data_IF_517534148624
#
_entry.id   IF_517534148624
#
_cell.length_a   1.000
_cell.length_b   1.000
_cell.length_c   1.000
_cell.angle_alpha   90.00
_cell.angle_beta   90.00
_cell.angle_gamma   90.00
#
_symmetry.space_group_name_H-M   'P 1'
#
loop_
_entity.id
_entity.type
_entity.pdbx_description
1 polymer ?
#
# COMPACT_ATOMS: atom_id res chain seq x y z
N UNK A 1 10.60 -14.53 -2.97
CA UNK A 1 9.13 -15.07 -3.23
C UNK A 1 8.02 -15.09 -2.31
N UNK A 2 6.85 -14.21 -1.83
CA UNK A 2 5.67 -14.26 -1.45
C UNK A 2 4.93 -14.19 -2.27
N UNK A 3 3.89 -14.78 -1.76
CA UNK A 3 1.97 -15.10 -1.98
C UNK A 3 0.87 -15.03 -1.20
N UNK A 4 -0.06 -14.51 -1.83
CA UNK A 4 -0.83 -14.10 -0.80
C UNK A 4 -2.11 -15.01 -1.66
N UNK A 5 -3.09 -15.72 -0.76
CA UNK A 5 -3.29 -17.03 -0.78
C UNK A 5 -4.61 -16.95 -0.01
N UNK A 6 -6.16 -17.28 -0.35
CA UNK A 6 -7.03 -17.16 0.16
C UNK A 6 -7.46 -17.65 1.23
N UNK A 7 -8.37 -16.93 2.16
CA UNK A 7 -8.37 -17.15 3.14
C UNK A 7 -7.43 -16.76 4.48
N UNK A 8 -6.91 -15.41 3.97
CA UNK A 8 -5.82 -14.76 4.96
C UNK A 8 -4.18 -15.09 4.86
N UNK A 9 -4.30 -16.44 3.77
CA UNK A 9 -2.89 -16.59 3.99
C UNK A 9 -1.70 -16.25 3.22
N UNK A 10 -0.75 -15.37 4.05
CA UNK A 10 0.63 -14.84 3.31
C UNK A 10 1.76 -15.70 3.73
N UNK A 11 2.23 -16.06 2.41
CA UNK A 11 3.40 -17.26 2.25
C UNK A 11 4.40 -16.12 2.17
N UNK A 12 5.96 -16.24 2.75
CA UNK A 12 6.75 -15.67 2.32
C UNK A 12 7.64 -16.72 2.56
N UNK A 13 8.79 -16.43 1.65
CA UNK A 13 10.00 -17.83 1.61
C UNK A 13 9.59 -19.24 2.57
N UNK A 14 7.95 -19.83 2.22
CA UNK A 14 7.80 -21.17 1.96
C UNK A 14 7.30 -20.78 3.71
N UNK A 15 6.67 -20.02 4.51
CA UNK A 15 6.46 -19.64 6.19
C UNK A 15 4.95 -19.17 5.79
N UNK A 16 4.22 -19.76 6.11
CA UNK A 16 2.92 -19.49 6.03
C UNK A 16 2.54 -18.29 7.20
N UNK A 17 1.69 -17.08 6.73
CA UNK A 17 1.20 -16.29 8.00
C UNK A 17 0.10 -15.73 7.70
N UNK A 18 -0.98 -15.75 8.90
CA UNK A 18 -2.05 -15.11 8.56
C UNK A 18 -2.00 -14.07 9.02
N UNK A 19 -3.04 -13.03 8.35
CA UNK A 19 -2.64 -11.81 7.78
C UNK A 19 -4.54 -11.69 8.24
N UNK A 20 -4.57 -10.51 8.95
CA UNK A 20 -5.84 -9.81 9.20
C UNK A 20 -5.98 -7.97 9.25
N UNK A 21 -5.05 -7.58 8.46
CA UNK A 21 -4.26 -6.39 7.80
C UNK A 21 -3.12 -6.24 6.81
N UNK A 22 -3.45 -5.64 6.03
CA UNK A 22 -2.46 -5.02 4.78
C UNK A 22 -2.59 -3.64 5.24
N UNK A 23 -1.22 -3.19 5.06
CA UNK A 23 -1.27 -1.61 4.90
C UNK A 23 -0.55 -1.64 3.36
N UNK A 24 -0.99 -1.31 2.29
CA UNK A 24 -0.69 -1.31 0.86
C UNK A 24 0.40 0.65 0.35
N UNK A 25 0.97 0.32 -0.12
CA UNK A 25 1.22 1.63 -0.81
C UNK A 25 1.88 1.33 -2.08
N UNK A 26 1.05 2.18 -2.85
CA UNK A 26 0.98 2.51 -4.63
C UNK A 26 2.17 3.49 -5.22
N UNK A 27 2.95 3.58 -6.03
CA UNK A 27 3.52 4.57 -6.32
C UNK A 27 3.47 4.45 -8.06
N UNK A 28 2.52 5.64 -8.75
CA UNK A 28 2.65 5.14 -10.24
C UNK A 28 2.10 3.23 -10.79
N UNK A 29 2.81 3.36 -11.56
CA UNK A 29 2.28 2.19 -12.27
C UNK A 29 2.38 0.87 -11.05
N UNK A 30 3.11 1.10 -10.06
CA UNK A 30 3.13 0.27 -8.82
C UNK A 30 2.03 -0.12 -8.11
N UNK A 31 0.75 0.36 -8.65
CA UNK A 31 -0.97 -0.27 -8.33
C UNK A 31 -0.99 -1.87 -8.71
N UNK A 32 -0.82 -1.91 -10.36
CA UNK A 32 -1.08 -3.03 -10.63
C UNK A 32 -0.48 -4.38 -10.26
N UNK A 33 0.80 -3.79 -9.44
CA UNK A 33 1.28 -5.39 -8.56
C UNK A 33 0.45 -5.41 -7.07
N UNK A 34 -0.22 -3.94 -6.77
CA UNK A 34 -0.69 -4.53 -5.21
C UNK A 34 -2.25 -4.64 -5.85
N UNK A 35 -2.84 -4.23 -6.73
CA UNK A 35 -4.08 -4.21 -6.90
C UNK A 35 -4.67 -5.81 -7.00
N UNK A 36 -4.37 -6.70 -7.17
CA UNK A 36 -4.92 -8.28 -7.35
C UNK A 36 -4.51 -8.86 -5.85
N UNK A 37 -3.43 -8.57 -5.18
CA UNK A 37 -3.84 -8.73 -3.70
C UNK A 37 -4.56 -8.17 -2.91
N UNK A 38 -4.82 -6.41 -3.17
CA UNK A 38 -6.00 -6.16 -2.52
C UNK A 38 -7.49 -6.31 -2.55
N UNK A 39 -7.56 -6.87 -3.99
CA UNK A 39 -8.36 -7.67 -4.50
C UNK A 39 -9.41 -8.64 -3.86
N UNK A 40 -8.25 -9.91 -3.58
CA UNK A 40 -7.94 -10.75 -2.90
C UNK A 40 -8.32 -11.24 -1.51
N UNK A 41 -7.70 -10.39 -0.86
CA UNK A 41 -7.52 -10.04 0.74
C UNK A 41 -8.76 -9.20 0.90
N UNK A 42 -9.85 -8.27 0.07
CA UNK A 42 -10.73 -7.47 0.62
C UNK A 42 -11.76 -8.73 0.31
N UNK A 43 -11.54 -9.26 -0.33
CA UNK A 43 -12.83 -10.20 -1.02
C UNK A 43 -12.60 -11.63 0.44
N UNK A 44 -11.67 -11.57 1.14
CA UNK A 44 -11.69 -12.68 1.97
C UNK A 44 -11.61 -11.61 3.53
N UNK A 45 -12.17 -10.72 3.52
CA UNK A 45 -12.72 -9.51 4.81
C UNK A 45 -11.49 -8.86 5.42
N UNK A 46 -10.27 -9.25 4.70
CA UNK A 46 -8.86 -8.15 5.55
C UNK A 46 -9.25 -7.17 5.04
N UNK A 47 -8.71 -6.53 6.16
CA UNK A 47 -8.50 -4.73 6.62
C UNK A 47 -7.37 -4.20 5.58
N UNK A 48 -8.06 -3.79 4.57
CA UNK A 48 -6.53 -3.29 3.32
C UNK A 48 -6.42 -1.48 3.70
N UNK A 49 -5.49 -0.93 4.35
CA UNK A 49 -5.50 0.41 4.04
C UNK A 49 -4.07 0.63 2.33
N UNK A 50 -5.17 1.70 1.89
CA UNK A 50 -4.27 1.70 0.44
C UNK A 50 -3.72 3.28 0.58
N UNK A 51 -2.50 3.30 -0.04
CA UNK A 51 -2.02 5.16 -0.22
C UNK A 51 -1.23 4.70 -1.53
N UNK A 52 -2.42 5.26 -2.55
CA UNK A 52 -2.25 5.53 -3.69
C UNK A 52 -1.66 6.88 -4.31
N UNK A 53 -0.10 7.00 -4.94
CA UNK A 53 0.61 7.81 -4.72
C UNK A 53 1.09 8.48 -6.39
N UNK A 54 0.37 9.42 -6.98
CA UNK A 54 0.54 10.14 -8.10
C UNK A 54 1.01 11.40 -8.25
N UNK A 55 1.40 11.85 -9.20
CA UNK A 55 2.14 13.17 -10.08
C UNK A 55 0.66 14.05 -10.00
N UNK A 56 -0.28 13.50 -10.28
CA UNK A 56 -1.53 14.40 -11.14
C UNK A 56 -2.90 13.45 -10.76
N UNK A 57 -3.86 14.00 -10.81
CA UNK A 57 -5.18 13.03 -10.92
C UNK A 57 -5.41 12.46 -11.99
N UNK A 58 -5.17 12.34 -13.47
CA UNK A 58 -5.16 11.54 -14.22
C UNK A 58 -4.14 10.78 -14.16
N UNK A 59 -3.11 10.83 -13.26
CA UNK A 59 -1.92 9.74 -13.76
C UNK A 59 -2.44 8.44 -12.58
N UNK A 60 -3.55 8.34 -11.98
CA UNK A 60 -4.41 7.86 -10.89
C UNK A 60 -5.20 6.54 -12.00
N UNK A 61 -4.31 5.13 -12.11
CA UNK A 61 -4.47 4.16 -12.42
C UNK A 61 -5.64 3.53 -12.06
N UNK A 62 -6.16 3.20 -12.99
CA UNK A 62 -7.59 1.94 -11.85
C UNK A 62 -8.20 3.09 -11.16
N UNK A 63 -8.57 4.36 -10.73
CA UNK A 63 -9.26 5.14 -10.43
C UNK A 63 -10.31 4.82 -9.91
N UNK A 64 -11.19 4.43 -10.73
CA UNK A 64 -12.70 4.06 -10.63
C UNK A 64 -13.01 2.78 -9.43
N UNK A 65 -11.56 1.39 -9.79
CA UNK A 65 -11.86 0.20 -9.01
C UNK A 65 -11.66 0.96 -8.01
N UNK A 66 -10.19 1.74 -7.61
CA UNK A 66 -10.05 2.22 -6.07
C UNK A 66 -10.84 2.93 -5.50
N UNK A 67 -11.79 3.71 -5.89
CA UNK A 67 -12.99 4.91 -5.36
C UNK A 67 -13.63 3.66 -4.78
N UNK A 68 -13.83 2.31 -5.46
CA UNK A 68 -15.12 1.87 -4.65
C UNK A 68 -14.49 1.34 -3.50
N UNK A 69 -13.10 1.12 -3.09
CA UNK A 69 -12.71 0.50 -1.90
C UNK A 69 -12.66 1.97 -0.93
N UNK A 70 -13.24 1.71 0.46
CA UNK A 70 -14.05 3.01 1.48
C UNK A 70 -12.01 3.53 2.27
N UNK A 71 -11.08 2.53 2.24
CA UNK A 71 -9.70 2.99 3.07
C UNK A 71 -8.64 3.00 1.49
N UNK A 72 -9.01 3.72 0.61
CA UNK A 72 -7.98 3.90 -0.53
C UNK A 72 -7.94 5.64 -0.04
N UNK A 73 -6.62 6.05 -0.10
CA UNK A 73 -5.95 7.64 0.16
C UNK A 73 -5.28 8.15 -1.11
N UNK A 74 -5.73 8.33 -1.98
CA UNK A 74 -4.75 9.14 -2.98
C UNK A 74 -4.15 10.21 -2.57
N UNK A 75 -3.05 10.37 -2.70
CA UNK A 75 -1.40 11.35 -2.53
C UNK A 75 -1.15 11.72 -3.67
N UNK A 76 -1.27 12.87 -4.15
CA UNK A 76 -0.66 13.58 -5.34
C UNK A 76 0.80 14.53 -5.36
N UNK A 77 1.92 14.78 -5.77
CA UNK A 77 2.94 15.47 -5.89
C UNK A 77 2.47 16.61 -6.58
N UNK A 78 1.55 16.87 -7.36
CA UNK A 78 0.95 17.79 -8.62
C UNK A 78 -0.04 18.12 -8.42
N UNK A 79 -1.07 18.18 -7.76
CA UNK A 79 -2.64 18.06 -7.43
C UNK A 79 -2.89 19.34 -8.51
N UNK A 80 -4.28 19.32 -8.87
CA UNK A 80 -5.12 20.25 -9.46
C UNK A 80 -5.21 21.02 -8.83
N UNK A 81 -5.70 22.52 -9.08
CA UNK A 81 -6.75 23.43 -7.71
C UNK A 81 -7.92 22.64 -7.18
N UNK A 82 -7.79 22.26 -6.29
CA UNK A 82 -9.72 21.97 -5.62
C UNK A 82 -9.42 20.42 -5.05
N UNK A 83 -8.33 19.90 -5.42
CA UNK A 83 -8.12 18.76 -5.00
C UNK A 83 -8.16 18.39 -3.21
N UNK A 84 -8.98 17.53 -2.99
CA UNK A 84 -9.10 17.34 -1.25
C UNK A 84 -8.54 16.25 -0.92
N UNK A 85 -7.51 15.30 -1.33
CA UNK A 85 -6.61 14.12 -0.80
C UNK A 85 -5.69 14.97 -0.64
N UNK A 86 -4.73 14.04 -0.16
CA UNK A 86 -2.88 14.50 0.85
C UNK A 86 -2.49 15.30 -1.16
N UNK A 87 -1.52 16.09 -0.84
CA UNK A 87 -1.15 16.92 -1.73
C UNK A 87 0.36 16.36 -1.31
N UNK A 88 1.78 15.85 -2.04
CA UNK A 88 2.83 16.10 -0.95
C UNK A 88 3.39 14.67 -1.48
N UNK A 89 4.61 14.13 -1.13
CA UNK A 89 5.16 13.00 -1.03
C UNK A 89 4.90 11.83 0.16
N UNK A 90 4.91 10.03 0.02
CA UNK A 90 4.39 9.80 1.32
C UNK A 90 5.28 10.26 2.72
N UNK A 91 4.00 9.92 3.54
CA UNK A 91 4.53 10.24 4.81
C UNK A 91 4.11 9.28 5.88
N UNK A 92 4.50 9.72 7.39
CA UNK A 92 4.07 8.76 8.41
C UNK A 92 3.10 8.54 8.65
N UNK A 93 1.75 10.30 8.45
CA UNK A 93 0.64 10.33 8.62
C UNK A 93 0.00 9.35 7.62
N UNK A 94 0.30 9.44 6.48
CA UNK A 94 -0.39 8.44 5.19
C UNK A 94 -0.14 6.72 5.45
N UNK A 95 1.14 6.82 5.98
CA UNK A 95 1.34 5.25 6.12
C UNK A 95 0.53 4.03 7.80
N UNK A 96 0.25 5.08 8.74
CA UNK A 96 -0.75 4.90 9.62
C UNK A 96 0.21 4.13 10.75
N UNK A 97 0.08 4.56 11.90
CA UNK A 97 0.76 3.52 13.06
C UNK A 97 0.50 1.92 13.69
N UNK A 98 -0.08 1.38 12.93
CA UNK A 98 -1.21 0.32 13.21
C UNK A 98 0.23 -0.71 12.09
N UNK A 99 1.03 -1.47 13.07
CA UNK A 99 1.77 -2.32 12.65
C UNK A 99 1.82 -3.77 13.10
N UNK A 100 0.08 -4.21 13.26
CA UNK A 100 -0.68 -5.53 13.25
C UNK A 100 -1.01 -6.09 12.30
N UNK A 101 0.00 -6.07 10.89
CA UNK A 101 -0.32 -6.90 9.44
C UNK A 101 1.22 -6.59 8.86
N UNK A 102 1.00 -6.72 7.60
CA UNK A 102 1.81 -6.57 6.61
C UNK A 102 1.99 -5.25 6.01
N UNK A 103 3.28 -4.86 5.50
CA UNK A 103 3.14 -3.50 4.79
C UNK A 103 3.88 -4.03 3.13
N UNK A 104 2.88 -3.75 1.93
CA UNK A 104 3.49 -3.75 0.83
C UNK A 104 3.79 -2.51 0.15
N UNK A 105 4.81 -2.31 -0.49
CA UNK A 105 5.03 -1.16 -1.19
C UNK A 105 5.58 -1.96 -2.67
N UNK A 106 5.30 -1.12 -3.93
CA UNK A 106 5.61 -1.22 -4.84
C UNK A 106 5.76 0.47 -5.66
N UNK A 107 6.10 0.57 -6.33
CA UNK A 107 6.54 2.04 -7.19
C UNK A 107 8.29 2.76 -7.35
N UNK A 108 8.23 3.70 -7.54
CA UNK A 108 9.51 4.46 -8.00
C UNK A 108 10.56 4.28 -6.69
N UNK A 109 11.90 3.65 -7.25
CA UNK A 109 12.82 3.54 -5.64
C UNK A 109 13.06 4.38 -4.93
N UNK A 110 12.62 6.20 -4.94
CA UNK A 110 12.61 7.01 -4.37
C UNK A 110 11.86 6.58 -3.62
N UNK A 111 10.64 6.64 -3.52
CA UNK A 111 9.37 6.61 -2.95
C UNK A 111 9.84 5.08 -1.86
N UNK A 112 9.89 4.29 -2.48
CA UNK A 112 10.32 2.58 -1.69
C UNK A 112 11.17 3.38 -0.84
N UNK A 113 12.33 3.68 -0.91
CA UNK A 113 13.33 4.10 0.17
C UNK A 113 12.99 5.01 1.18
N UNK A 114 12.13 6.04 0.92
CA UNK A 114 11.41 6.92 1.82
C UNK A 114 10.23 5.83 2.60
N UNK A 115 9.72 5.28 2.32
CA UNK A 115 8.72 3.82 2.85
C UNK A 115 9.58 3.12 3.98
N UNK A 116 10.46 2.66 3.70
CA UNK A 116 11.55 1.85 4.24
C UNK A 116 12.32 2.99 5.36
N UNK A 117 12.60 3.71 5.05
CA UNK A 117 13.10 4.70 6.11
C UNK A 117 12.01 5.00 7.38
N UNK A 118 10.46 5.83 6.62
CA UNK A 118 9.15 5.63 7.18
C UNK A 118 9.16 4.78 8.17
N UNK A 119 9.02 3.08 7.64
CA UNK A 119 8.94 2.23 7.92
C UNK A 119 9.87 2.12 9.50
N UNK A 120 11.25 1.24 9.15
CA UNK A 120 12.12 1.57 10.02
C UNK A 120 11.88 2.73 11.74
N UNK A 121 11.49 4.11 11.79
CA UNK A 121 11.30 4.59 12.28
C UNK A 121 10.16 4.60 13.46
N UNK A 122 9.34 4.65 12.46
CA UNK A 122 7.97 4.23 13.31
C UNK A 122 7.68 2.58 13.42
N UNK A 123 8.74 1.69 13.38
CA UNK A 123 9.07 0.70 14.27
C UNK A 123 8.55 -0.96 13.52
N UNK A 124 8.25 -0.74 12.00
CA UNK A 124 7.83 -1.99 11.52
C UNK A 124 9.23 -2.93 11.54
N UNK A 125 9.25 -4.30 11.85
CA UNK A 125 10.06 -4.81 11.65
C UNK A 125 10.10 -5.53 10.17
N UNK A 126 11.30 -4.56 9.67
CA UNK A 126 11.59 -4.42 8.36
C UNK A 126 11.50 -5.83 7.49
N UNK A 127 12.35 -6.78 8.14
CA UNK A 127 12.67 -8.21 7.78
C UNK A 127 11.49 -9.55 7.24
N UNK A 128 10.29 -8.95 8.76
CA UNK A 128 9.13 -9.66 8.69
C UNK A 128 7.90 -9.39 8.44
N UNK A 129 7.71 -8.26 8.23
CA UNK A 129 6.53 -7.31 7.99
C UNK A 129 6.16 -6.55 7.04
N UNK A 130 7.49 -5.82 6.42
CA UNK A 130 7.37 -5.25 4.91
C UNK A 130 8.23 -6.06 3.61
N UNK A 131 6.89 -5.99 2.57
CA UNK A 131 7.29 -6.46 1.39
C UNK A 131 7.39 -5.31 0.30
N UNK A 132 8.82 -5.22 -0.27
CA UNK A 132 8.65 -4.06 -1.43
C UNK A 132 8.79 -5.34 -3.01
N UNK A 133 8.27 -4.90 -3.65
CA UNK A 133 7.65 -5.37 -5.04
C UNK A 133 8.13 -4.64 -6.29
#
# INVERSE_FOLDING_TARGET
DFEYQTGGTLVIKNIAHQVSRFTMIAGGSGITGIYPILRSAHRDGIKCHVVDCNKTEVDILMRQELDGYKRVRHCLSRPANGWKGHSGYISKALIGPVHDGFLLCCGPTGMMESVRKIAETDGWDIKKQVIFL
#
